data_IF_210113262618
#
_entry.id   IF_210113262618
#
_cell.length_a   1.000
_cell.length_b   1.000
_cell.length_c   1.000
_cell.angle_alpha   90.00
_cell.angle_beta   90.00
_cell.angle_gamma   90.00
#
_symmetry.space_group_name_H-M   'P 1'
#
loop_
_entity.id
_entity.type
_entity.pdbx_description
1 polymer ?
#
# COMPACT_ATOMS: atom_id res chain seq x y z
N UNK A 1 18.43 -10.41 42.77
CA UNK A 1 19.57 -10.96 43.22
C UNK A 1 19.36 -11.94 42.61
N UNK A 2 20.92 -12.30 41.95
CA UNK A 2 20.99 -14.00 41.36
C UNK A 2 21.96 -14.85 42.31
N UNK A 3 20.94 -16.03 42.87
CA UNK A 3 21.59 -16.35 43.94
C UNK A 3 22.10 -17.43 43.03
N UNK A 4 23.70 -17.71 43.25
CA UNK A 4 24.56 -18.78 43.02
C UNK A 4 24.65 -19.68 44.04
N UNK A 5 24.32 -21.09 43.47
CA UNK A 5 24.28 -22.64 43.99
C UNK A 5 25.55 -23.29 43.34
N UNK A 6 26.43 -23.42 43.93
CA UNK A 6 27.41 -23.99 43.09
C UNK A 6 27.14 -25.45 43.79
N UNK A 7 26.79 -26.87 42.98
CA UNK A 7 26.73 -28.24 43.75
C UNK A 7 28.13 -28.87 42.81
N UNK A 8 28.93 -29.25 43.90
CA UNK A 8 29.89 -29.65 43.32
C UNK A 8 29.86 -31.55 43.52
N UNK A 9 29.59 -32.15 42.21
CA UNK A 9 29.49 -33.56 42.23
C UNK A 9 30.93 -34.63 41.95
N UNK A 10 31.23 -34.27 42.37
CA UNK A 10 32.66 -35.48 42.24
C UNK A 10 32.66 -36.60 41.84
N UNK A 11 32.93 -37.15 40.72
CA UNK A 11 32.81 -38.61 40.04
C UNK A 11 34.48 -39.38 40.37
N UNK A 12 34.11 -40.37 40.90
CA UNK A 12 35.12 -41.22 41.39
C UNK A 12 36.75 -41.29 40.61
N UNK A 13 36.63 -41.45 39.28
CA UNK A 13 37.68 -41.27 38.52
C UNK A 13 38.59 -40.33 38.33
N UNK A 14 38.47 -39.10 38.94
CA UNK A 14 39.43 -37.77 38.73
C UNK A 14 39.23 -37.23 37.27
N UNK A 15 38.79 -37.62 36.22
CA UNK A 15 38.57 -36.77 35.13
C UNK A 15 37.64 -35.95 35.03
N UNK A 16 38.42 -34.38 35.48
CA UNK A 16 37.58 -33.21 35.27
C UNK A 16 36.83 -32.84 33.85
N UNK A 17 35.69 -33.31 33.67
CA UNK A 17 34.89 -32.81 32.45
C UNK A 17 34.40 -31.21 32.47
N UNK A 18 34.40 -30.42 31.74
CA UNK A 18 33.67 -28.76 31.65
C UNK A 18 33.01 -29.05 31.07
N UNK A 19 31.80 -29.61 31.25
CA UNK A 19 30.08 -28.91 29.98
C UNK A 19 30.34 -27.79 30.43
N UNK A 20 30.39 -26.19 29.66
CA UNK A 20 29.63 -25.12 29.98
C UNK A 20 28.11 -24.98 29.32
N UNK A 21 27.42 -25.72 30.36
CA UNK A 21 26.16 -25.52 29.47
C UNK A 21 25.58 -24.21 30.27
N UNK A 22 25.51 -23.08 29.14
CA UNK A 22 24.80 -22.00 29.49
C UNK A 22 23.73 -21.72 29.26
N UNK A 23 22.89 -21.80 30.58
CA UNK A 23 21.32 -21.86 30.90
C UNK A 23 20.99 -20.38 31.19
N UNK A 24 21.11 -19.47 29.70
CA UNK A 24 19.99 -18.26 29.81
C UNK A 24 18.58 -18.48 30.52
N UNK A 25 18.36 -18.37 31.86
CA UNK A 25 16.84 -18.37 32.61
C UNK A 25 16.47 -16.90 32.18
N UNK A 26 15.36 -17.18 31.54
CA UNK A 26 14.12 -16.39 31.80
C UNK A 26 14.15 -14.83 31.57
N UNK A 27 14.94 -14.15 30.73
CA UNK A 27 13.86 -13.09 30.36
C UNK A 27 14.83 -12.81 29.07
N UNK A 28 14.29 -13.40 28.38
CA UNK A 28 14.59 -13.03 26.99
C UNK A 28 14.70 -11.22 26.73
N UNK A 29 15.57 -11.06 26.35
CA UNK A 29 15.56 -9.41 26.18
C UNK A 29 14.98 -9.30 24.50
N UNK A 30 13.94 -9.33 24.57
CA UNK A 30 13.00 -9.35 23.36
C UNK A 30 12.20 -8.15 23.09
N UNK A 31 11.78 -7.75 24.39
CA UNK A 31 11.09 -6.62 24.63
C UNK A 31 11.54 -5.21 23.55
N UNK A 32 12.49 -4.81 23.98
CA UNK A 32 12.58 -3.72 22.83
C UNK A 32 12.97 -3.46 20.80
N UNK A 33 13.40 -5.04 20.79
CA UNK A 33 13.70 -5.14 19.27
C UNK A 33 12.52 -5.60 18.81
N UNK A 34 11.82 -6.52 19.44
CA UNK A 34 9.98 -6.55 18.84
C UNK A 34 9.69 -5.40 18.57
N UNK A 35 9.36 -4.11 19.14
CA UNK A 35 8.80 -3.49 19.55
C UNK A 35 9.10 -2.31 17.96
N UNK A 36 10.54 -2.05 18.23
CA UNK A 36 11.43 -1.24 17.45
C UNK A 36 10.46 -1.87 16.04
N UNK A 37 10.71 -2.67 15.55
CA UNK A 37 10.24 -3.98 14.22
C UNK A 37 9.12 -3.26 13.88
N UNK A 38 7.84 -3.44 15.16
CA UNK A 38 6.49 -3.13 14.92
C UNK A 38 6.28 -1.66 14.79
N UNK A 39 6.87 -0.75 15.09
CA UNK A 39 7.29 0.38 15.00
C UNK A 39 7.43 0.43 13.18
N UNK A 40 9.02 -0.42 12.51
CA UNK A 40 9.02 0.44 11.74
C UNK A 40 8.17 -0.32 10.65
N UNK A 41 7.67 -1.22 10.56
CA UNK A 41 6.19 -1.61 9.96
C UNK A 41 5.11 -0.94 10.18
N UNK A 42 4.93 -0.46 11.00
CA UNK A 42 3.46 0.29 11.08
C UNK A 42 4.23 2.14 10.21
N UNK A 43 5.24 2.77 10.02
CA UNK A 43 5.79 3.60 9.78
C UNK A 43 5.64 2.95 8.01
N UNK A 44 5.92 2.20 7.64
CA UNK A 44 5.87 1.78 6.33
C UNK A 44 4.39 1.32 5.66
N UNK A 45 3.61 0.91 6.82
CA UNK A 45 2.23 0.90 5.87
C UNK A 45 1.66 2.26 6.29
N UNK A 46 1.81 3.15 6.95
CA UNK A 46 0.72 4.39 6.70
C UNK A 46 2.06 5.11 5.64
N UNK A 47 2.89 4.84 5.19
CA UNK A 47 3.26 5.50 3.97
C UNK A 47 2.98 4.68 2.81
N UNK A 48 3.28 3.31 2.74
CA UNK A 48 2.09 2.71 1.37
C UNK A 48 0.47 3.13 1.61
N UNK A 49 0.06 3.22 2.20
CA UNK A 49 -1.23 3.91 2.25
C UNK A 49 -1.16 4.80 2.05
N UNK A 50 -0.36 6.43 2.32
CA UNK A 50 -0.78 7.46 2.07
C UNK A 50 -0.06 7.92 0.60
N UNK A 51 0.37 6.40 0.06
CA UNK A 51 1.43 7.08 -1.52
C UNK A 51 0.18 6.15 -2.52
N UNK A 52 -0.95 5.12 -2.03
CA UNK A 52 -1.96 4.29 -2.81
C UNK A 52 -2.94 5.09 -2.85
N UNK A 53 -3.11 5.94 -1.93
CA UNK A 53 -4.07 6.66 -1.18
C UNK A 53 -4.08 8.14 -2.40
N UNK A 54 -3.02 8.43 -2.53
CA UNK A 54 -2.40 9.47 -3.40
C UNK A 54 -2.59 9.12 -4.75
N UNK A 55 -2.41 7.69 -5.24
CA UNK A 55 -2.70 7.32 -6.04
C UNK A 55 -4.10 7.25 -7.29
N UNK A 56 -4.34 6.99 -5.98
CA UNK A 56 -6.46 7.12 -6.21
C UNK A 56 -6.71 8.28 -6.49
N UNK A 57 -6.68 9.33 -5.83
CA UNK A 57 -6.75 10.65 -6.06
C UNK A 57 -6.67 10.89 -7.07
N UNK A 58 -5.21 11.01 -8.09
CA UNK A 58 -4.94 11.12 -9.43
C UNK A 58 -5.88 10.94 -10.52
N UNK A 59 -7.03 9.71 -10.22
CA UNK A 59 -7.89 8.84 -10.63
C UNK A 59 -9.29 9.89 -10.63
N UNK A 60 -9.40 10.27 -9.71
CA UNK A 60 -10.84 10.89 -9.61
C UNK A 60 -10.65 12.65 -10.50
N UNK A 61 -9.17 13.03 -10.27
CA UNK A 61 -8.97 14.00 -10.45
C UNK A 61 -9.00 13.90 -12.42
N UNK A 62 -8.48 12.72 -12.63
CA UNK A 62 -8.56 12.57 -14.22
C UNK A 62 -10.22 12.21 -14.49
N UNK A 63 -10.73 11.20 -13.91
CA UNK A 63 -12.16 11.34 -14.23
C UNK A 63 -12.80 12.68 -14.22
N UNK A 64 -12.58 13.32 -13.76
CA UNK A 64 -13.57 14.97 -13.83
C UNK A 64 -13.23 15.39 -14.72
N UNK A 65 -11.95 15.58 -15.52
CA UNK A 65 -11.01 16.27 -16.71
C UNK A 65 -11.70 15.37 -17.80
N UNK A 66 -11.82 14.13 -17.79
CA UNK A 66 -11.93 13.34 -18.91
C UNK A 66 -13.76 13.67 -19.05
N UNK A 67 -14.56 13.42 -18.14
CA UNK A 67 -15.98 13.76 -18.02
C UNK A 67 -16.23 15.29 -18.35
N UNK A 68 -15.62 16.17 -18.31
CA UNK A 68 -15.77 17.35 -18.86
C UNK A 68 -15.29 17.51 -20.13
N UNK A 69 -14.20 16.67 -20.65
CA UNK A 69 -13.57 16.68 -22.00
C UNK A 69 -15.06 16.62 -23.14
N UNK A 70 -15.77 15.27 -22.10
CA UNK A 70 -16.82 14.08 -23.10
C UNK A 70 -18.11 15.00 -23.11
N UNK A 71 -18.22 16.14 -22.44
CA UNK A 71 -19.25 16.73 -22.42
C UNK A 71 -19.26 17.88 -23.58
N UNK A 72 -17.88 18.57 -23.16
CA UNK A 72 -17.73 19.28 -24.31
C UNK A 72 -17.62 18.74 -26.42
N UNK A 73 -17.07 17.68 -25.95
CA UNK A 73 -17.10 17.00 -27.64
C UNK A 73 -18.46 16.72 -28.11
N UNK A 74 -19.25 16.39 -26.88
CA UNK A 74 -20.70 15.44 -27.15
C UNK A 74 -21.34 16.73 -28.05
N UNK A 75 -21.47 18.27 -27.37
CA UNK A 75 -21.87 19.04 -27.24
C UNK A 75 -21.76 19.77 -29.05
N UNK A 76 -20.31 19.56 -29.15
CA UNK A 76 -19.93 20.17 -30.46
C UNK A 76 -20.37 18.96 -31.36
N UNK A 77 -20.44 17.51 -31.23
CA UNK A 77 -20.52 16.51 -31.89
C UNK A 77 -22.84 17.09 -32.23
N UNK A 78 -23.00 17.68 -31.14
CA UNK A 78 -24.54 17.26 -31.51
C UNK A 78 -25.06 18.74 -32.78
N UNK A 79 -24.17 19.90 -32.42
CA UNK A 79 -24.06 21.17 -33.29
C UNK A 79 -23.41 20.65 -34.53
N UNK A 80 -22.71 19.69 -34.81
CA UNK A 80 -22.49 19.71 -36.05
C UNK A 80 -23.36 18.63 -37.14
N UNK A 81 -24.18 17.56 -35.94
CA UNK A 81 -25.28 17.02 -36.50
C UNK A 81 -26.73 17.74 -36.96
N UNK A 82 -26.92 19.24 -36.22
CA UNK A 82 -27.83 19.67 -36.84
C UNK A 82 -27.68 20.60 -37.69
N UNK A 83 -25.94 20.95 -38.02
CA UNK A 83 -25.65 21.75 -39.13
C UNK A 83 -25.98 20.95 -40.15
N UNK A 84 -25.41 19.66 -40.33
CA UNK A 84 -25.43 18.34 -41.16
C UNK A 84 -27.05 17.73 -41.41
N UNK A 85 -28.19 18.08 -40.85
CA UNK A 85 -29.55 17.62 -40.78
C UNK A 85 -29.88 18.57 -41.49
N UNK A 86 -30.13 20.15 -41.11
CA UNK A 86 -30.80 21.29 -41.35
C UNK A 86 -29.83 21.48 -43.41
N UNK A 87 -28.49 21.35 -43.21
CA UNK A 87 -28.18 21.74 -44.79
C UNK A 87 -28.67 20.11 -45.68
N UNK A 88 -28.65 18.61 -45.29
CA UNK A 88 -29.82 17.83 -45.44
C UNK A 88 -31.22 18.32 -46.33
N UNK A 89 -31.60 18.57 -45.11
CA UNK A 89 -33.11 19.08 -45.91
C UNK A 89 -33.10 20.51 -46.50
N UNK A 90 -32.54 21.25 -46.76
CA UNK A 90 -32.32 22.61 -47.51
C UNK A 90 -32.06 21.52 -48.81
N UNK A 91 -31.68 21.10 -49.18
CA UNK A 91 -30.66 20.36 -50.52
C UNK A 91 -32.27 19.61 -51.09
N UNK A 92 -32.87 18.86 -50.07
CA UNK A 92 -33.73 17.96 -50.22
C UNK A 92 -35.05 19.05 -51.01
N UNK A 93 -35.57 19.74 -49.94
CA UNK A 93 -36.22 21.08 -50.35
C UNK A 93 -36.18 21.90 -51.91
N UNK A 94 -34.56 21.95 -52.47
CA UNK A 94 -34.27 22.57 -53.25
C UNK A 94 -34.12 21.70 -54.50
N UNK A 95 -34.80 20.52 -54.30
CA UNK A 95 -34.51 19.37 -55.38
C UNK A 95 -36.07 19.05 -55.83
N UNK A 96 -37.40 19.12 -54.81
CA UNK A 96 -38.57 18.99 -54.72
C UNK A 96 -39.45 19.93 -55.29
N UNK A 97 -39.13 20.98 -55.54
CA UNK A 97 -39.29 22.47 -55.83
C UNK A 97 -39.12 23.11 -57.27
#
# INVERSE_FOLDING_TARGET
MTEERITETRSPSGDTHTTHTVITDGESRRGGAGWLIAIIVLVIAIAAIFFFSQMSGAEVAKDNAVAGAASEVGEAAGQVGDAAQNAGTAVQDAVED
#
